data_IF_334744997330
#
_entry.id   IF_334744997330
#
_cell.length_a   1.000
_cell.length_b   1.000
_cell.length_c   1.000
_cell.angle_alpha   90.00
_cell.angle_beta   90.00
_cell.angle_gamma   90.00
#
_symmetry.space_group_name_H-M   'P 1'
#
loop_
_entity.id
_entity.type
_entity.pdbx_description
1 polymer ?
#
# COMPACT_ATOMS: atom_id res chain seq x y z
N UNK A 1 -37.40 8.93 -32.66
CA UNK A 1 -37.06 7.91 -31.10
C UNK A 1 -35.85 7.95 -30.73
N UNK A 2 -35.29 7.71 -29.61
CA UNK A 2 -34.22 8.50 -29.30
C UNK A 2 -33.41 7.20 -28.63
N UNK A 3 -32.09 6.82 -29.05
CA UNK A 3 -31.57 5.28 -28.49
C UNK A 3 -31.45 5.89 -26.71
N UNK A 4 -31.53 4.46 -26.46
CA UNK A 4 -31.21 4.66 -24.92
C UNK A 4 -29.63 4.41 -24.64
N UNK A 5 -28.85 5.27 -24.01
CA UNK A 5 -27.32 5.76 -24.25
C UNK A 5 -26.90 4.91 -23.22
N UNK A 6 -26.03 4.06 -24.26
CA UNK A 6 -25.09 3.81 -23.53
C UNK A 6 -23.69 3.69 -22.29
N UNK A 7 -24.57 3.83 -21.18
CA UNK A 7 -23.32 3.96 -20.35
C UNK A 7 -21.90 3.41 -20.65
N UNK A 8 -21.00 4.34 -20.47
CA UNK A 8 -20.36 3.89 -20.74
C UNK A 8 -19.47 3.34 -19.63
N UNK A 9 -19.14 1.34 -19.83
CA UNK A 9 -18.31 0.78 -18.51
C UNK A 9 -16.86 0.71 -18.82
N UNK A 10 -16.67 1.79 -18.45
CA UNK A 10 -15.55 2.01 -18.26
C UNK A 10 -14.85 1.30 -16.88
N UNK A 11 -13.77 1.09 -16.54
CA UNK A 11 -13.13 0.39 -15.45
C UNK A 11 -13.29 1.37 -14.23
N UNK A 12 -14.46 0.98 -12.88
CA UNK A 12 -14.65 1.80 -12.15
C UNK A 12 -12.93 2.47 -11.46
N UNK A 13 -13.35 3.64 -11.44
CA UNK A 13 -11.82 4.27 -10.55
C UNK A 13 -12.22 5.09 -9.00
N UNK A 14 -11.32 5.32 -8.03
CA UNK A 14 -11.35 5.91 -6.97
C UNK A 14 -10.47 7.18 -6.76
N UNK A 15 -11.38 7.84 -6.18
CA UNK A 15 -10.59 8.93 -5.98
C UNK A 15 -9.22 8.66 -4.97
N UNK A 16 -8.02 9.16 -4.43
CA UNK A 16 -6.95 8.46 -4.13
C UNK A 16 -6.47 9.77 -3.08
N UNK A 17 -6.08 9.80 -1.90
CA UNK A 17 -4.45 10.81 -1.52
C UNK A 17 -3.42 9.68 -1.10
N UNK A 18 -2.49 9.69 -1.70
CA UNK A 18 -1.41 8.61 -1.22
C UNK A 18 -0.61 9.52 -0.12
N UNK A 19 -0.21 9.19 0.64
CA UNK A 19 0.48 9.87 1.70
C UNK A 19 2.19 8.81 2.24
N UNK A 20 3.49 9.33 3.11
CA UNK A 20 3.74 8.30 3.75
C UNK A 20 4.73 8.58 4.71
N UNK A 21 4.51 8.23 5.78
CA UNK A 21 5.43 8.91 6.97
C UNK A 21 7.15 8.94 6.68
N UNK A 22 7.99 8.26 5.65
CA UNK A 22 8.86 8.21 5.30
C UNK A 22 9.43 9.17 3.91
N UNK A 23 10.28 10.48 4.35
CA UNK A 23 10.61 11.42 3.57
C UNK A 23 11.43 10.87 2.94
N UNK A 24 11.88 9.16 2.73
CA UNK A 24 12.76 9.01 1.43
C UNK A 24 12.16 8.61 0.10
N UNK A 25 10.75 8.34 0.39
CA UNK A 25 9.73 7.75 -0.60
C UNK A 25 8.59 8.85 -1.13
N UNK A 26 8.66 9.83 -0.22
CA UNK A 26 7.89 10.79 -0.71
C UNK A 26 7.50 11.36 -1.89
N UNK A 27 5.80 11.20 -2.25
CA UNK A 27 6.05 11.63 -3.94
C UNK A 27 4.80 13.06 -3.56
N UNK A 28 4.64 13.71 -4.69
CA UNK A 28 3.73 14.72 -4.69
C UNK A 28 2.63 14.58 -4.41
N UNK A 29 1.87 15.57 -3.07
CA UNK A 29 0.63 15.33 -2.37
C UNK A 29 -0.36 15.93 -3.34
N UNK A 30 -0.92 14.76 -4.22
CA UNK A 30 -2.04 14.98 -5.65
C UNK A 30 -3.25 13.65 -5.17
N UNK A 31 -4.33 14.09 -5.61
CA UNK A 31 -5.37 13.57 -5.85
C UNK A 31 -5.17 12.32 -7.34
N UNK A 32 -4.82 11.36 -6.51
CA UNK A 32 -5.08 10.43 -8.32
C UNK A 32 -6.56 9.38 -8.32
N UNK A 33 -6.58 9.21 -9.38
CA UNK A 33 -8.14 8.34 -10.01
C UNK A 33 -7.28 6.98 -10.39
N UNK A 34 -7.59 6.26 -9.65
CA UNK A 34 -7.30 4.70 -9.44
C UNK A 34 -8.06 3.73 -9.96
N UNK A 35 -8.05 2.82 -10.22
CA UNK A 35 -9.01 1.61 -10.84
C UNK A 35 -9.25 0.91 -9.66
N UNK A 36 -10.31 1.00 -9.21
CA UNK A 36 -10.81 0.02 -8.10
C UNK A 36 -10.72 -1.37 -7.74
N UNK A 37 -10.20 -1.96 -8.37
CA UNK A 37 -9.76 -3.62 -8.56
C UNK A 37 -8.14 -3.51 -8.43
N UNK A 38 -7.72 -2.52 -7.92
CA UNK A 38 -6.32 -2.45 -7.93
C UNK A 38 -5.99 -3.01 -6.52
N UNK A 39 -4.67 -3.57 -6.57
CA UNK A 39 -4.19 -4.24 -5.07
C UNK A 39 -2.74 -3.85 -4.70
N UNK A 40 -2.48 -4.53 -3.30
CA UNK A 40 -1.14 -4.45 -2.91
C UNK A 40 -0.05 -3.89 -4.40
N UNK A 41 -0.38 -4.73 -4.97
CA UNK A 41 0.99 -5.35 -6.16
C UNK A 41 0.79 -3.88 -7.50
N UNK A 42 -0.25 -3.65 -7.88
CA UNK A 42 -0.28 -2.49 -8.87
C UNK A 42 -0.10 -0.66 -8.06
N UNK A 43 -0.50 -0.88 -6.08
CA UNK A 43 -0.50 -0.02 -5.86
C UNK A 43 0.84 0.44 -5.71
N UNK A 44 1.79 -0.87 -5.18
CA UNK A 44 3.23 -0.97 -5.26
C UNK A 44 4.12 -0.20 -6.67
N UNK A 45 3.43 -0.91 -8.09
CA UNK A 45 4.01 -0.42 -8.97
C UNK A 45 4.03 1.22 -9.29
N UNK A 46 2.53 1.59 -9.21
CA UNK A 46 2.44 3.28 -9.16
C UNK A 46 3.24 3.87 -8.40
N UNK A 47 3.52 3.28 -7.27
CA UNK A 47 4.77 3.97 -6.32
C UNK A 47 5.55 4.22 -7.17
N UNK A 48 6.61 3.20 -7.01
CA UNK A 48 7.78 2.62 -8.15
C UNK A 48 7.94 3.90 -8.52
N UNK A 49 6.94 3.35 -9.73
CA UNK A 49 6.95 4.40 -11.23
C UNK A 49 7.06 6.56 -11.02
N UNK A 50 6.14 6.32 -9.87
CA UNK A 50 6.38 7.99 -9.28
C UNK A 50 7.47 8.12 -9.00
N UNK A 51 8.52 7.73 -8.28
CA UNK A 51 9.49 7.63 -7.69
C UNK A 51 11.00 7.23 -8.81
N UNK A 52 10.73 7.14 -10.03
CA UNK A 52 10.99 6.45 -10.51
C UNK A 52 12.44 5.25 -10.64
N UNK A 53 11.84 4.54 -9.61
CA UNK A 53 12.51 3.15 -9.72
C UNK A 53 12.20 2.13 -10.82
N UNK A 54 12.73 1.55 -11.06
CA UNK A 54 12.37 0.59 -12.54
C UNK A 54 13.65 0.29 -13.14
N UNK A 55 13.85 -0.66 -14.67
CA UNK A 55 14.82 -0.65 -15.51
C UNK A 55 15.45 -0.05 -16.09
N UNK A 56 14.37 1.46 -16.22
CA UNK A 56 15.16 2.60 -17.36
C UNK A 56 16.24 3.35 -16.22
N UNK A 57 15.94 3.35 -15.12
CA UNK A 57 16.58 4.22 -13.95
C UNK A 57 17.77 3.34 -13.40
N UNK A 58 17.83 1.98 -13.34
CA UNK A 58 19.04 1.76 -12.77
C UNK A 58 18.66 1.34 -11.13
N UNK A 59 17.44 1.71 -10.85
CA UNK A 59 17.18 1.60 -9.08
C UNK A 59 16.03 0.61 -9.16
N UNK A 60 16.22 -0.61 -7.83
CA UNK A 60 15.58 -1.87 -8.14
C UNK A 60 14.09 -1.34 -7.32
N UNK A 61 13.01 -1.95 -8.07
CA UNK A 61 11.71 -1.72 -7.59
C UNK A 61 11.86 -2.39 -5.66
N UNK A 62 11.06 -1.15 -5.14
CA UNK A 62 10.70 -1.22 -3.07
C UNK A 62 9.18 -1.73 -3.57
N UNK A 63 9.19 -3.12 -2.50
CA UNK A 63 7.55 -3.34 -2.53
C UNK A 63 7.16 -2.30 -1.40
N UNK A 64 5.82 -2.09 -1.38
CA UNK A 64 5.45 -1.22 -0.42
C UNK A 64 3.82 -2.46 -0.36
N UNK A 65 3.36 -1.98 1.29
CA UNK A 65 2.55 -2.26 2.18
C UNK A 65 1.24 -0.54 1.93
N UNK A 66 0.44 -0.78 2.27
CA UNK A 66 -0.72 0.21 2.11
C UNK A 66 -1.56 0.02 3.73
N UNK A 67 -2.14 1.21 4.04
CA UNK A 67 -3.07 0.86 4.92
C UNK A 67 -3.73 2.04 4.81
N UNK A 68 -5.14 2.03 4.52
CA UNK A 68 -6.00 2.77 4.46
C UNK A 68 -7.14 3.25 4.98
N UNK A 69 -7.25 4.25 5.34
CA UNK A 69 -8.03 4.63 6.90
C UNK A 69 -7.70 4.18 8.10
N UNK A 70 -6.62 3.52 8.19
CA UNK A 70 -6.13 2.64 9.62
C UNK A 70 -5.78 1.58 9.58
N UNK A 71 -6.83 1.08 8.25
CA UNK A 71 -6.67 -0.88 8.02
C UNK A 71 -5.53 -0.88 6.78
N UNK A 72 -4.90 -2.13 6.92
CA UNK A 72 -4.13 -2.70 6.17
C UNK A 72 -4.77 -3.25 4.88
N UNK A 73 -4.03 -2.75 3.82
CA UNK A 73 -5.16 -3.18 2.59
C UNK A 73 -4.71 -4.78 2.45
N UNK A 74 -5.77 -5.54 2.54
CA UNK A 74 -6.03 -6.98 2.27
C UNK A 74 -7.44 -7.00 0.93
N UNK A 75 -6.73 -7.21 -0.55
CA UNK A 75 -7.48 -7.54 -1.32
C UNK A 75 -7.06 -6.08 -2.10
N UNK A 76 -8.33 -5.68 -3.27
CA UNK A 76 -8.63 -4.72 -3.61
C UNK A 76 -9.41 -3.37 -3.19
N UNK A 77 -9.08 -2.16 -3.51
CA UNK A 77 -9.54 -1.39 -2.68
C UNK A 77 -11.28 -1.24 -3.17
N UNK A 78 -11.57 -1.65 -4.52
CA UNK A 78 -13.35 -2.15 -4.42
C UNK A 78 -13.30 -3.04 -3.17
N UNK A 79 -12.86 -3.79 -2.63
CA UNK A 79 -13.70 -5.10 -1.80
C UNK A 79 -13.37 -4.15 0.10
N UNK A 80 -12.20 -3.12 -0.30
CA UNK A 80 -12.03 -2.56 1.01
C UNK A 80 -13.49 -1.22 1.35
N UNK A 81 -14.15 -0.57 -0.13
CA UNK A 81 -15.01 0.49 0.12
C UNK A 81 -16.10 -0.07 0.21
N UNK A 82 -16.70 -1.34 -0.24
CA UNK A 82 -17.71 -2.44 -0.39
C UNK A 82 -17.89 -2.53 1.25
N UNK A 83 -17.00 -2.91 2.21
CA UNK A 83 -16.83 -3.37 3.28
C UNK A 83 -17.12 -2.24 4.31
N UNK A 84 -16.43 -0.88 3.93
CA UNK A 84 -16.15 0.63 4.83
C UNK A 84 -17.40 1.46 4.70
N UNK A 85 -17.98 1.32 3.26
CA UNK A 85 -18.18 2.71 2.61
C UNK A 85 -19.38 2.38 2.01
N UNK A 86 -19.78 0.73 1.80
CA UNK A 86 -21.32 0.65 1.54
C UNK A 86 -21.46 1.26 -0.31
N UNK A 87 -20.40 1.42 -0.57
CA UNK A 87 -20.38 1.83 -2.45
C UNK A 87 -20.41 3.31 -1.99
N UNK A 88 -20.56 4.43 -0.88
CA UNK A 88 -20.36 5.37 -1.56
C UNK A 88 -18.69 5.83 -1.86
N UNK A 89 -18.41 7.25 -3.03
CA UNK A 89 -17.70 7.28 -3.76
C UNK A 89 -17.19 8.69 -3.60
N UNK A 90 -18.12 9.68 -2.96
CA UNK A 90 -17.79 10.90 -3.04
C UNK A 90 -16.64 11.46 -2.44
N UNK A 91 -15.84 10.95 -1.44
CA UNK A 91 -15.29 11.15 -0.58
C UNK A 91 -13.81 10.30 -1.02
N UNK A 92 -12.92 10.85 -0.99
CA UNK A 92 -11.21 10.70 -1.57
C UNK A 92 -10.56 9.48 -0.17
N UNK A 93 -10.15 8.40 -1.01
CA UNK A 93 -9.72 7.89 0.00
C UNK A 93 -8.35 8.71 0.47
N UNK A 94 -7.98 8.20 1.92
CA UNK A 94 -6.44 8.14 2.39
C UNK A 94 -5.87 7.02 2.29
N UNK A 95 -4.69 7.05 1.78
CA UNK A 95 -3.80 5.86 1.93
C UNK A 95 -2.19 6.20 2.12
N UNK A 96 -2.01 5.33 3.23
CA UNK A 96 -0.61 5.43 3.74
C UNK A 96 0.24 4.19 2.91
N UNK A 97 0.96 4.59 2.34
CA UNK A 97 2.44 3.72 1.66
C UNK A 97 3.03 3.72 2.60
N UNK A 98 4.01 2.36 3.14
CA UNK A 98 5.26 2.34 3.75
C UNK A 98 6.23 1.12 3.10
N UNK A 99 7.53 0.95 3.27
CA UNK A 99 8.41 -0.17 2.48
C UNK A 99 7.68 -1.33 3.21
N UNK A 100 7.66 -2.37 2.57
CA UNK A 100 7.26 -3.28 3.26
C UNK A 100 8.57 -4.19 3.65
N UNK A 101 8.01 -5.25 5.01
CA UNK A 101 9.19 -5.52 5.81
C UNK A 101 9.39 -6.73 5.10
N UNK A 102 10.59 -7.70 5.40
CA UNK A 102 10.37 -8.25 4.86
C UNK A 102 10.00 -9.59 6.05
N UNK A 103 9.70 -10.83 5.63
CA UNK A 103 9.55 -11.51 7.32
C UNK A 103 10.85 -12.01 8.14
N UNK A 104 10.62 -11.89 8.93
CA UNK A 104 11.66 -11.99 10.17
C UNK A 104 12.36 -13.41 9.68
N UNK A 105 13.76 -13.58 9.29
CA UNK A 105 14.04 -14.68 8.96
C UNK A 105 14.59 -15.52 10.94
N UNK A 106 14.87 -16.66 10.84
CA UNK A 106 15.78 -17.21 12.25
C UNK A 106 17.32 -16.53 12.26
N UNK A 107 17.53 -16.13 12.83
CA UNK A 107 18.90 -15.32 12.66
C UNK A 107 20.46 -16.18 13.39
N UNK A 108 19.50 -16.67 14.56
CA UNK A 108 20.08 -17.66 15.71
C UNK A 108 19.48 -18.25 16.75
N UNK A 109 19.84 -18.97 17.53
CA UNK A 109 19.36 -19.67 18.40
C UNK A 109 20.05 -19.95 19.58
N UNK A 110 20.17 -19.80 21.18
CA UNK A 110 20.56 -20.19 21.94
C UNK A 110 20.14 -21.64 23.02
N UNK A 111 20.86 -21.89 22.81
CA UNK A 111 19.34 -23.31 24.10
C UNK A 111 20.00 -23.13 25.22
N UNK A 112 18.79 -23.26 26.45
CA UNK A 112 19.27 -23.41 27.81
C UNK A 112 18.59 -24.66 28.15
N UNK A 113 18.72 -25.02 29.53
CA UNK A 113 18.56 -26.32 30.13
C UNK A 113 17.56 -25.54 30.84
N UNK A 114 17.07 -24.44 31.16
CA UNK A 114 15.42 -24.14 32.23
C UNK A 114 15.05 -22.93 31.46
N UNK A 115 14.24 -22.28 31.90
CA UNK A 115 13.38 -21.05 31.34
C UNK A 115 14.46 -20.16 31.05
N UNK A 116 14.11 -19.45 30.16
CA UNK A 116 14.77 -17.50 29.83
C UNK A 116 13.57 -17.11 30.64
N UNK A 117 14.23 -16.02 31.87
CA UNK A 117 13.42 -15.26 32.49
C UNK A 117 13.03 -13.60 32.36
N UNK A 118 14.38 -13.82 31.08
CA UNK A 118 13.95 -12.32 30.55
C UNK A 118 15.31 -12.12 29.23
N UNK A 119 15.19 -11.33 28.48
CA UNK A 119 15.98 -11.12 27.59
C UNK A 119 15.85 -9.51 27.26
N UNK A 120 17.39 -8.59 27.33
CA UNK A 120 17.72 -7.45 27.46
C UNK A 120 18.50 -7.29 25.91
N UNK A 121 18.58 -6.06 25.39
CA UNK A 121 19.61 -5.66 23.94
C UNK A 121 19.81 -4.31 24.17
N UNK A 122 21.28 -4.10 23.95
CA UNK A 122 22.21 -2.89 24.16
C UNK A 122 22.78 -2.58 22.91
N UNK A 123 22.28 -1.77 22.42
CA UNK A 123 23.26 -1.33 21.02
C UNK A 123 24.57 -0.57 21.79
N UNK A 124 25.65 -1.12 20.97
CA UNK A 124 26.60 -0.16 20.86
C UNK A 124 26.66 0.90 20.79
N UNK A 125 27.26 2.07 21.85
CA UNK A 125 27.31 3.31 21.54
C UNK A 125 28.58 4.07 20.58
#
# INVERSE_FOLDING_TARGET
>A
MADPSSSGSGPRQLPVNLFTRSDSYAIPQSTYFIPADWRRFQLSELINKVLGHGGDSGVAPVPFDFVVEGEVLRGSLENWVKRHRGDDEETAISIEYMQSVMPPTEAGRWEQEDWVSGISLQRKG
#
